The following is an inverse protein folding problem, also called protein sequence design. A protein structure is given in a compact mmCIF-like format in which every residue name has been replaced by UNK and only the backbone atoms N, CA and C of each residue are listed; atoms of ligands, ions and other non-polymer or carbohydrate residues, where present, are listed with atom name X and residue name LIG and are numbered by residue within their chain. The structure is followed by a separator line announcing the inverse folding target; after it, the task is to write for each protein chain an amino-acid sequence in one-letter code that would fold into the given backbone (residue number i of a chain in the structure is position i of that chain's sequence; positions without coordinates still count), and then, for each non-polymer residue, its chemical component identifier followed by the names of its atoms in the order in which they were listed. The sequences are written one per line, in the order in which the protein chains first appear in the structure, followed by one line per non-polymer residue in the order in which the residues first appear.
data_IF_075442873187
#
_entry.id   IF_075442873187
#
_cell.length_a   1.000
_cell.length_b   1.000
_cell.length_c   1.000
_cell.angle_alpha   90.00
_cell.angle_beta   90.00
_cell.angle_gamma   90.00
#
_symmetry.space_group_name_H-M   'P 1'
#
loop_
_entity.id
_entity.type
_entity.pdbx_description
1 polymer ?
#
# COMPACT_ATOMS: atom_id res chain seq x y z
N UNK A 1 8.49 12.97 -0.17
CA UNK A 1 9.38 13.67 0.37
C UNK A 1 10.99 13.16 0.39
N UNK A 2 12.50 13.44 0.70
CA UNK A 2 13.50 12.91 0.78
C UNK A 2 13.13 11.74 2.08
N UNK A 3 13.49 11.07 1.47
CA UNK A 3 13.02 9.68 2.55
C UNK A 3 14.58 9.55 3.63
N UNK A 4 15.41 10.35 3.22
CA UNK A 4 16.57 9.80 4.28
C UNK A 4 17.16 10.61 4.93
N UNK A 5 16.09 12.08 4.69
CA UNK A 5 15.71 13.15 5.78
C UNK A 5 14.77 12.99 7.12
N UNK A 6 13.91 12.17 6.62
CA UNK A 6 12.89 11.59 7.36
C UNK A 6 13.40 10.76 8.45
N UNK A 7 14.14 9.66 7.79
CA UNK A 7 14.79 8.50 8.35
C UNK A 7 15.90 8.81 9.67
N UNK A 8 16.85 9.88 8.92
CA UNK A 8 17.87 10.72 9.67
C UNK A 8 17.10 11.88 11.10
N UNK A 9 15.81 12.49 10.93
CA UNK A 9 15.71 12.91 11.80
C UNK A 9 14.87 11.88 12.90
N UNK A 10 13.95 10.63 12.42
CA UNK A 10 13.78 9.72 13.22
C UNK A 10 14.87 9.18 13.99
N UNK A 11 15.83 8.60 13.89
CA UNK A 11 17.03 8.16 14.44
C UNK A 11 17.54 9.47 15.42
N UNK A 12 17.68 10.51 15.39
CA UNK A 12 18.16 11.96 16.15
C UNK A 12 17.11 11.57 17.25
N UNK A 13 15.99 11.53 16.84
CA UNK A 13 14.82 11.58 18.30
C UNK A 13 14.99 10.35 19.23
N UNK A 14 14.98 9.41 18.29
CA UNK A 14 15.40 7.89 18.82
C UNK A 14 16.60 8.04 19.76
N UNK A 15 17.93 8.37 19.51
CA UNK A 15 19.26 8.67 20.01
C UNK A 15 19.40 9.68 21.11
N UNK A 16 18.29 10.79 21.11
CA UNK A 16 17.89 11.37 22.52
C UNK A 16 17.34 11.41 23.20
N UNK A 17 16.56 10.25 23.29
CA UNK A 17 15.30 9.39 23.98
C UNK A 17 15.91 7.85 24.09
N UNK A 18 17.14 7.69 24.25
CA UNK A 18 17.28 6.44 24.44
C UNK A 18 17.20 5.71 25.90
N UNK A 19 16.40 5.98 26.85
CA UNK A 19 16.14 5.61 28.20
C UNK A 19 17.09 3.87 28.24
N UNK A 20 16.69 3.03 27.26
CA UNK A 20 17.06 1.42 27.48
C UNK A 20 17.94 1.00 26.88
N UNK A 21 18.93 2.31 26.28
CA UNK A 21 20.13 2.29 25.64
C UNK A 21 20.12 0.99 24.22
N UNK A 22 19.34 1.18 23.68
CA UNK A 22 19.42 0.71 22.52
C UNK A 22 20.49 0.83 21.26
N UNK A 23 20.80 0.09 20.84
CA UNK A 23 21.76 0.71 19.51
C UNK A 23 20.92 1.18 18.12
N UNK A 24 20.99 2.50 17.94
CA UNK A 24 19.90 2.99 17.10
C UNK A 24 20.22 2.75 15.92
N UNK A 25 22.12 2.52 15.74
CA UNK A 25 22.88 2.71 14.41
C UNK A 25 23.01 1.26 13.91
N UNK A 26 22.66 0.05 14.72
CA UNK A 26 22.40 -1.34 14.61
C UNK A 26 21.62 -1.24 13.06
N UNK A 27 21.64 -2.94 12.52
CA UNK A 27 21.25 -3.27 11.61
C UNK A 27 19.46 -3.65 11.66
N UNK A 28 19.10 -3.40 12.82
CA UNK A 28 17.88 -3.81 13.18
C UNK A 28 17.00 -2.58 12.71
N UNK A 29 17.41 -2.01 13.17
CA UNK A 29 16.45 -0.66 12.55
C UNK A 29 16.51 0.07 11.05
N UNK A 30 17.26 -0.37 10.07
CA UNK A 30 17.69 -0.62 8.70
C UNK A 30 16.41 -1.18 8.68
N UNK A 31 16.13 -2.46 8.76
CA UNK A 31 14.83 -3.47 8.88
C UNK A 31 13.56 -3.10 8.97
N UNK A 32 13.73 -1.90 10.04
CA UNK A 32 11.97 -1.50 10.39
C UNK A 32 11.70 -0.20 9.62
N UNK A 33 13.43 0.99 9.18
CA UNK A 33 12.58 1.69 8.41
C UNK A 33 12.66 1.56 6.69
N UNK A 34 13.24 -0.09 6.44
CA UNK A 34 12.76 -0.46 5.21
C UNK A 34 11.50 -1.21 5.07
N UNK A 35 10.94 -1.42 6.38
CA UNK A 35 9.74 -2.32 6.31
C UNK A 35 8.48 -1.26 6.12
N UNK A 36 8.93 0.31 6.51
CA UNK A 36 7.46 1.78 6.01
C UNK A 36 8.06 1.87 4.59
N UNK A 37 9.26 1.23 4.18
CA UNK A 37 9.67 1.89 2.87
C UNK A 37 8.96 0.65 1.34
N UNK A 38 8.06 -0.30 2.05
CA UNK A 38 7.69 -1.58 1.63
C UNK A 38 6.46 -0.28 0.24
N UNK A 39 6.91 -1.03 -1.08
CA UNK A 39 5.90 -0.38 -2.14
C UNK A 39 4.45 0.32 -1.96
N UNK A 40 4.06 -0.51 -1.59
CA UNK A 40 2.47 -0.86 -0.69
C UNK A 40 2.17 0.52 0.00
N UNK A 41 2.74 0.90 0.57
CA UNK A 41 2.83 1.51 1.95
C UNK A 41 2.27 2.80 1.31
N UNK A 42 0.83 3.81 1.65
CA UNK A 42 0.69 5.44 1.42
C UNK A 42 0.92 6.42 2.24
N UNK A 43 -0.01 5.39 3.32
CA UNK A 43 -0.15 6.69 4.78
C UNK A 43 1.08 6.38 5.52
N UNK A 44 0.77 4.41 5.59
CA UNK A 44 1.41 3.41 7.03
C UNK A 44 3.11 3.73 6.41
N UNK A 45 3.69 5.19 6.05
CA UNK A 45 5.24 5.09 5.51
C UNK A 45 5.93 5.98 6.74
N UNK A 46 7.41 6.27 6.61
CA UNK A 46 8.29 6.92 7.41
C UNK A 46 7.27 8.41 7.62
N UNK A 47 6.76 9.14 6.91
CA UNK A 47 6.59 10.16 6.77
C UNK A 47 5.35 10.09 8.17
N UNK A 48 4.24 9.23 7.69
CA UNK A 48 3.42 9.31 8.81
C UNK A 48 4.24 8.88 10.60
N UNK A 49 5.08 7.89 10.57
CA UNK A 49 5.93 7.58 11.83
C UNK A 49 6.68 8.85 12.05
N UNK A 50 6.91 9.75 11.31
CA UNK A 50 7.79 11.31 11.58
C UNK A 50 6.94 12.08 12.34
N UNK A 51 5.40 12.02 11.23
CA UNK A 51 4.16 12.50 12.24
C UNK A 51 4.37 12.70 13.34
N UNK A 52 4.15 11.06 13.82
CA UNK A 52 3.73 10.42 15.46
C UNK A 52 5.18 10.73 16.19
N UNK A 53 6.16 11.16 15.87
CA UNK A 53 7.62 11.09 16.43
C UNK A 53 7.43 12.68 16.57
N UNK A 54 7.44 13.84 16.03
CA UNK A 54 6.95 15.00 15.98
C UNK A 54 6.13 15.19 17.17
N UNK A 55 4.74 14.35 17.22
CA UNK A 55 4.02 14.83 18.13
C UNK A 55 4.36 14.45 19.41
N UNK A 56 5.04 13.09 20.24
CA UNK A 56 5.75 12.57 20.86
C UNK A 56 6.87 13.71 21.08
N UNK A 57 7.85 14.44 20.51
CA UNK A 57 8.82 15.09 20.82
C UNK A 57 8.24 17.04 21.14
N UNK A 58 6.70 17.22 20.86
CA UNK A 58 5.81 18.24 21.17
C UNK A 58 5.54 18.82 22.05
N UNK A 59 5.08 16.90 22.95
CA UNK A 59 3.78 17.03 24.09
C UNK A 59 4.58 16.24 25.12
N UNK A 60 5.11 15.29 25.03
CA UNK A 60 5.67 14.20 25.97
C UNK A 60 7.60 14.33 26.18
N UNK A 61 8.11 15.15 25.75
CA UNK A 61 9.80 15.05 25.78
C UNK A 61 10.62 14.97 27.45
N UNK A 62 9.36 15.58 28.35
CA UNK A 62 10.37 15.86 29.18
C UNK A 62 10.50 14.82 30.29
N UNK A 63 9.36 14.04 30.09
CA UNK A 63 9.45 12.80 30.98
C UNK A 63 10.26 11.56 29.84
N UNK A 64 11.69 11.09 30.18
CA UNK A 64 12.35 10.31 29.08
C UNK A 64 11.94 9.33 29.24
N UNK A 65 11.33 8.56 30.15
CA UNK A 65 10.67 7.38 29.93
C UNK A 65 10.00 6.89 29.36
N UNK A 66 8.25 7.84 29.48
CA UNK A 66 7.52 7.91 29.10
C UNK A 66 7.66 7.95 27.36
N UNK A 67 8.76 9.43 27.23
CA UNK A 67 8.67 9.47 25.46
C UNK A 67 9.30 8.21 25.13
N UNK A 68 10.77 7.73 25.49
CA UNK A 68 11.30 6.52 25.10
C UNK A 68 10.12 5.25 25.01
N UNK A 69 9.20 5.24 25.75
CA UNK A 69 8.03 4.31 25.18
C UNK A 69 7.59 4.64 24.03
N UNK A 70 6.75 5.72 24.41
CA UNK A 70 6.10 6.31 23.08
C UNK A 70 6.84 5.93 21.51
N UNK A 71 8.19 6.26 21.73
CA UNK A 71 8.96 6.00 20.34
C UNK A 71 9.04 4.81 20.35
N UNK A 72 9.08 3.60 21.06
CA UNK A 72 9.33 2.54 20.43
C UNK A 72 7.78 1.72 20.31
N UNK A 73 6.55 1.72 20.73
CA UNK A 73 5.36 2.23 20.38
C UNK A 73 5.04 2.92 19.05
N UNK A 74 6.15 3.88 18.30
CA UNK A 74 5.22 4.33 17.41
C UNK A 74 6.22 3.88 16.41
N UNK A 75 7.61 3.39 16.27
CA UNK A 75 8.36 2.73 15.48
C UNK A 75 7.79 1.49 15.36
N UNK A 76 7.38 0.42 16.01
CA UNK A 76 6.64 -0.98 15.95
C UNK A 76 4.96 -0.85 16.29
N UNK A 77 4.47 0.11 15.64
CA UNK A 77 2.86 0.07 15.50
C UNK A 77 2.17 -0.37 14.57
N UNK A 78 2.65 -0.29 13.43
CA UNK A 78 2.73 -0.49 11.97
C UNK A 78 3.87 -1.20 11.08
N UNK A 79 5.18 -1.55 11.97
CA UNK A 79 6.38 -2.07 11.55
C UNK A 79 5.97 -3.12 10.29
N UNK A 80 5.27 -3.99 10.67
CA UNK A 80 4.15 -4.99 9.85
C UNK A 80 2.82 -4.22 9.28
N UNK A 81 2.65 -4.07 8.48
CA UNK A 81 1.45 -3.80 7.50
C UNK A 81 0.71 -4.17 6.13
N UNK A 82 -0.53 -4.96 6.41
CA UNK A 82 -1.00 -5.33 5.00
C UNK A 82 -2.65 -4.61 5.16
N UNK A 83 -2.84 -3.77 4.16
CA UNK A 83 -4.01 -3.33 3.79
C UNK A 83 -5.37 -4.32 3.46
N UNK A 84 -5.07 -5.39 3.24
CA UNK A 84 -5.73 -6.60 2.93
C UNK A 84 -6.29 -7.25 4.55
N UNK A 85 -5.99 -6.71 5.31
CA UNK A 85 -6.39 -6.74 6.80
C UNK A 85 -5.41 -8.00 7.26
N UNK A 86 -6.00 -8.67 8.89
CA UNK A 86 -5.52 -9.56 9.24
C UNK A 86 -4.92 -9.30 10.63
N UNK A 87 -3.43 -9.82 10.97
CA UNK A 87 -2.80 -10.15 12.15
C UNK A 87 -2.12 -9.11 12.48
N UNK A 88 -1.98 -7.58 11.57
CA UNK A 88 -0.74 -6.92 11.17
C UNK A 88 -0.22 -6.57 12.15
N UNK A 89 -1.15 -5.99 13.27
CA UNK A 89 -0.78 -5.49 15.05
C UNK A 89 0.11 -7.16 15.57
N UNK A 90 -0.60 -8.00 15.27
CA UNK A 90 0.30 -9.00 15.93
C UNK A 90 1.10 -9.26 15.38
N UNK A 91 1.80 -9.07 14.09
CA UNK A 91 2.91 -9.12 13.32
C UNK A 91 4.20 -8.58 13.45
N UNK A 92 3.26 -7.01 14.17
CA UNK A 92 4.26 -6.22 14.67
C UNK A 92 4.43 -5.93 16.23
N UNK A 93 4.02 -6.96 16.81
CA UNK A 93 4.07 -7.27 17.85
C UNK A 93 5.49 -8.37 17.91
N UNK A 94 5.25 -8.82 17.14
CA UNK A 94 6.10 -10.62 16.95
C UNK A 94 7.23 -10.10 16.45
N UNK A 95 7.32 -8.89 14.98
CA UNK A 95 8.78 -8.37 15.03
C UNK A 95 9.20 -7.42 16.30
N UNK A 96 8.27 -6.68 17.06
CA UNK A 96 9.00 -6.40 18.16
C UNK A 96 9.37 -7.30 19.35
N UNK A 97 8.82 -8.25 19.43
CA UNK A 97 9.17 -9.71 20.72
C UNK A 97 10.78 -10.00 19.77
N UNK A 98 10.51 -10.23 18.40
CA UNK A 98 11.67 -10.99 17.37
C UNK A 98 13.40 -10.20 17.92
N UNK A 99 12.91 -8.78 17.65
CA UNK A 99 13.83 -7.73 17.30
C UNK A 99 14.40 -7.86 19.10
N UNK A 100 13.56 -7.66 19.89
CA UNK A 100 13.95 -7.16 21.26
C UNK A 100 14.98 -8.65 21.74
N UNK A 101 14.52 -9.81 21.08
CA UNK A 101 15.31 -11.02 21.23
C UNK A 101 16.75 -10.97 20.96
N UNK A 102 16.90 -10.75 19.91
CA UNK A 102 17.79 -10.82 18.94
C UNK A 102 19.01 -9.44 20.05
N UNK A 103 18.41 -8.48 20.33
CA UNK A 103 19.22 -7.38 21.00
C UNK A 103 19.45 -8.18 22.51
N UNK A 104 19.27 -9.21 22.74
CA UNK A 104 19.24 -9.49 24.17
C UNK A 104 18.39 -9.41 25.33
N UNK A 105 17.05 -8.98 24.74
CA UNK A 105 16.39 -8.96 25.65
C UNK A 105 16.37 -7.24 26.79
N UNK A 106 16.77 -6.31 26.37
CA UNK A 106 17.44 -4.86 26.64
C UNK A 106 16.14 -4.22 28.15
N UNK A 107 14.84 -4.66 27.48
CA UNK A 107 13.72 -3.94 28.13
C UNK A 107 13.65 -4.60 29.32
N UNK A 108 13.18 -4.20 30.73
CA UNK A 108 12.41 -4.35 31.21
C UNK A 108 11.22 -5.22 30.87
N UNK A 109 10.50 -6.42 31.61
CA UNK A 109 9.26 -7.41 31.14
C UNK A 109 8.35 -6.94 31.03
N UNK A 110 7.84 -5.67 32.03
CA UNK A 110 6.40 -5.08 32.28
C UNK A 110 6.36 -4.11 31.00
N UNK A 111 7.46 -3.71 30.39
CA UNK A 111 7.81 -2.16 29.38
C UNK A 111 7.11 -2.65 28.64
N UNK A 112 7.98 -4.28 28.17
CA UNK A 112 7.70 -5.13 26.77
C UNK A 112 6.63 -5.21 26.66
N UNK A 113 5.77 -5.92 27.93
CA UNK A 113 4.24 -6.34 27.56
C UNK A 113 3.41 -4.84 28.00
N UNK A 114 3.77 -3.94 27.97
CA UNK A 114 3.18 -2.85 28.01
C UNK A 114 3.06 -2.15 26.43
N UNK A 115 4.52 -1.98 25.82
CA UNK A 115 4.57 -1.61 24.65
C UNK A 115 3.64 -2.86 23.79
N UNK A 116 3.97 -3.92 23.43
CA UNK A 116 3.30 -4.64 22.90
C UNK A 116 1.72 -5.21 22.96
N UNK A 117 0.91 -4.75 24.26
CA UNK A 117 -0.10 -4.38 24.70
C UNK A 117 -0.86 -3.34 24.08
N UNK A 118 -0.51 -2.10 24.04
CA UNK A 118 -0.07 -0.80 23.15
C UNK A 118 -0.71 -0.56 21.92
N UNK A 119 0.48 -1.61 21.33
CA UNK A 119 0.70 -2.23 19.52
C UNK A 119 -0.55 -3.07 19.41
N UNK A 120 -1.22 -4.38 20.20
CA UNK A 120 -2.23 -4.86 19.58
C UNK A 120 -3.70 -4.02 19.58
N UNK A 121 -3.40 -2.86 20.58
CA UNK A 121 -4.63 -2.47 21.22
C UNK A 121 -4.97 -1.12 19.84
N UNK A 122 -4.46 -0.99 19.18
CA UNK A 122 -4.02 -0.01 17.80
C UNK A 122 -5.77 -0.11 17.23
N UNK A 123 -6.01 -0.81 16.95
CA UNK A 123 -7.61 -1.66 16.50
C UNK A 123 -8.99 -1.32 17.08
N UNK A 124 -8.47 -1.39 18.21
CA UNK A 124 -9.42 -1.50 19.62
C UNK A 124 -10.39 -0.39 19.55
N UNK A 125 -11.62 0.27 20.33
CA UNK A 125 -11.72 0.92 21.01
C UNK A 125 -11.48 1.61 22.24
N UNK A 126 -11.34 0.36 22.30
CA UNK A 126 -10.49 0.89 23.88
C UNK A 126 -8.79 1.06 24.61
N UNK A 127 -8.57 1.66 25.27
CA UNK A 127 -6.94 2.19 25.29
C UNK A 127 -6.91 1.66 26.63
N UNK A 128 -5.98 -0.03 27.15
CA UNK A 128 -5.95 -0.71 28.12
C UNK A 128 -4.97 0.28 29.21
N UNK A 129 -4.27 1.00 29.27
CA UNK A 129 -3.28 1.54 29.47
C UNK A 129 -3.13 3.82 29.09
N UNK A 130 -2.41 4.50 29.99
CA UNK A 130 -2.50 5.71 29.63
C UNK A 130 -1.06 5.73 28.61
N UNK A 131 -0.53 5.04 28.34
CA UNK A 131 0.20 4.78 26.90
C UNK A 131 -0.62 4.61 25.91
N UNK A 132 -1.33 4.07 25.85
CA UNK A 132 -2.15 3.41 24.62
C UNK A 132 -3.24 4.65 24.54
N UNK A 133 -3.98 5.40 25.42
CA UNK A 133 -4.57 6.69 25.03
C UNK A 133 -4.10 7.64 24.38
N UNK A 134 -2.56 7.95 25.07
CA UNK A 134 -2.03 8.83 24.61
C UNK A 134 -1.92 8.49 22.82
N UNK A 135 -1.01 6.97 22.62
CA UNK A 135 -0.60 6.94 21.69
C UNK A 135 -1.61 6.52 20.37
N UNK A 136 -2.91 5.82 20.61
CA UNK A 136 -3.98 6.37 20.10
C UNK A 136 -4.04 7.66 19.29
N UNK A 137 -4.08 8.71 20.68
CA UNK A 137 -4.20 10.30 20.05
C UNK A 137 -3.16 10.71 18.83
N UNK A 138 -1.69 10.46 19.21
CA UNK A 138 -1.03 10.74 18.14
C UNK A 138 -1.08 9.70 17.14
N UNK A 139 -1.32 8.67 17.10
CA UNK A 139 -1.41 7.93 15.70
C UNK A 139 -2.72 7.99 14.47
N UNK A 140 -3.64 8.69 15.09
CA UNK A 140 -4.85 8.99 14.25
C UNK A 140 -4.75 10.94 14.67
N UNK A 141 -3.78 11.37 14.72
CA UNK A 141 -3.41 12.94 15.07
C UNK A 141 -4.31 13.72 14.17
N UNK A 142 -3.81 13.17 12.52
CA UNK A 142 -4.76 13.88 10.98
C UNK A 142 -5.61 13.80 10.90
N UNK A 143 -6.78 12.99 11.82
CA UNK A 143 -8.34 12.85 11.89
C UNK A 143 -8.60 14.40 12.76
N UNK A 144 -8.00 13.82 13.84
CA UNK A 144 -8.74 14.53 14.62
C UNK A 144 -8.40 16.18 15.26
N UNK A 145 -7.13 16.37 14.23
CA UNK A 145 -6.43 18.08 14.71
C UNK A 145 -6.33 18.61 12.48
N UNK A 146 -6.15 17.68 11.83
CA UNK A 146 -5.81 18.05 10.52
C UNK A 146 -7.38 18.91 9.52
N UNK A 147 -6.40 19.77 9.07
CA UNK A 147 -7.37 20.61 8.74
C UNK A 147 -7.82 19.95 7.15
N UNK A 148 -8.78 20.96 6.40
CA UNK A 148 -9.32 20.10 5.33
C UNK A 148 -8.39 19.51 3.76
N UNK A 149 -7.27 20.33 3.81
CA UNK A 149 -6.37 19.25 3.20
C UNK A 149 -5.47 18.44 3.54
N UNK A 150 -5.11 18.51 4.54
CA UNK A 150 -4.29 16.96 5.50
C UNK A 150 -4.91 16.14 5.85
N UNK A 151 -6.81 16.24 5.20
CA UNK A 151 -7.85 15.39 5.72
C UNK A 151 -7.84 14.36 3.96
N UNK A 152 -7.71 15.62 3.09
CA UNK A 152 -8.12 14.87 1.94
C UNK A 152 -6.92 14.39 1.32
N UNK A 153 -5.21 14.89 1.78
CA UNK A 153 -4.18 14.12 1.16
C UNK A 153 -4.22 12.86 2.13
N UNK A 154 -4.73 12.67 3.62
CA UNK A 154 -4.77 11.27 4.29
C UNK A 154 -5.79 10.56 3.67
N UNK A 155 -6.79 10.83 3.42
CA UNK A 155 -7.85 10.00 2.58
C UNK A 155 -7.35 9.20 1.36
N UNK A 156 -6.70 10.34 0.53
CA UNK A 156 -6.15 9.97 -1.06
C UNK A 156 -5.07 9.08 -0.37
N UNK A 157 -4.18 9.00 0.67
CA UNK A 157 -2.98 7.88 0.26
C UNK A 157 -3.95 6.47 0.97
N UNK A 158 -5.00 7.00 1.86
CA UNK A 158 -5.63 5.37 2.57
C UNK A 158 -6.18 4.97 0.93
N UNK A 159 -6.89 5.74 0.43
CA UNK A 159 -7.44 5.02 -0.78
C UNK A 159 -6.28 4.50 -1.84
N UNK A 160 -5.01 4.72 -1.89
CA UNK A 160 -3.93 4.56 -2.36
C UNK A 160 -3.38 3.33 -1.76
N UNK A 161 -3.35 2.82 -0.74
CA UNK A 161 -3.17 1.58 0.16
C UNK A 161 -4.15 0.28 -0.35
N UNK A 162 -5.65 0.99 -0.16
CA UNK A 162 -6.27 0.14 -0.23
C UNK A 162 -6.80 -0.28 -1.80
N UNK A 163 -6.33 0.15 -2.35
CA UNK A 163 -6.36 -0.23 -4.29
C UNK A 163 -6.85 -1.65 -4.53
N UNK A 164 -6.46 -2.36 -3.73
CA UNK A 164 -6.76 -3.68 -4.42
C UNK A 164 -8.08 -4.12 -4.19
N UNK A 165 -9.34 -3.00 -3.15
CA UNK A 165 -10.45 -3.02 -3.24
C UNK A 165 -11.02 -2.59 -4.60
N UNK A 166 -12.32 -2.91 -5.06
CA UNK A 166 -13.04 -2.14 -6.08
C UNK A 166 -13.79 -0.66 -5.35
N UNK A 167 -14.53 -0.26 -5.50
CA UNK A 167 -14.81 1.26 -4.89
C UNK A 167 -16.43 1.17 -4.50
N UNK A 168 -16.84 0.52 -4.69
CA UNK A 168 -18.07 -0.18 -3.77
C UNK A 168 -17.61 -0.74 -2.38
N UNK A 169 -16.71 -1.33 -1.95
CA UNK A 169 -15.98 -1.98 -0.87
C UNK A 169 -15.27 -1.02 -0.63
N UNK A 170 -14.68 -0.44 -0.82
CA UNK A 170 -13.52 0.52 -0.57
C UNK A 170 -14.70 1.63 0.30
N UNK A 171 -15.73 2.01 -0.37
CA UNK A 171 -16.40 3.43 0.46
C UNK A 171 -17.07 2.93 1.60
N UNK A 172 -17.34 1.24 1.16
CA UNK A 172 -18.29 0.48 2.28
C UNK A 172 -17.42 0.57 3.73
N UNK A 173 -16.23 0.08 3.26
CA UNK A 173 -14.94 0.02 4.42
C UNK A 173 -14.94 1.12 5.10
N UNK A 174 -14.66 2.19 4.16
CA UNK A 174 -14.45 4.12 5.22
C UNK A 174 -15.63 3.97 5.98
N UNK A 175 -16.79 4.01 5.28
CA UNK A 175 -17.87 4.59 5.83
C UNK A 175 -18.47 3.79 7.38
N UNK A 176 -17.62 2.73 7.36
CA UNK A 176 -17.98 1.74 8.50
C UNK A 176 -16.45 1.89 9.56
N UNK A 177 -15.50 2.43 9.04
CA UNK A 177 -14.44 2.85 9.93
C UNK A 177 -14.64 4.47 10.69
N UNK A 178 -15.23 4.87 9.57
CA UNK A 178 -15.61 6.18 10.50
C UNK A 178 -16.53 6.49 11.35
N UNK A 179 -18.07 5.82 10.94
CA UNK A 179 -19.16 5.30 11.99
C UNK A 179 -18.31 4.89 13.38
N UNK A 180 -17.34 4.29 13.66
CA UNK A 180 -16.74 4.26 14.76
C UNK A 180 -16.15 5.18 15.62
N UNK A 181 -15.31 6.30 15.00
CA UNK A 181 -14.20 7.14 15.05
C UNK A 181 -14.90 8.07 16.20
N UNK A 182 -16.46 8.95 16.18
CA UNK A 182 -17.08 9.45 17.19
C UNK A 182 -16.97 8.98 18.43
N UNK A 183 -16.86 7.20 18.45
CA UNK A 183 -17.23 6.85 19.33
C UNK A 183 -15.82 7.34 20.69
N UNK A 184 -14.71 7.11 20.01
CA UNK A 184 -13.68 6.87 20.91
C UNK A 184 -13.02 8.67 21.29
N UNK A 185 -13.04 9.42 19.88
CA UNK A 185 -12.75 10.52 19.91
C UNK A 185 -13.71 11.60 19.07
N UNK A 186 -14.63 11.85 20.23
CA UNK A 186 -16.23 12.64 19.95
C UNK A 186 -15.66 14.15 19.29
N UNK A 187 -14.75 14.81 19.50
CA UNK A 187 -14.13 15.94 19.03
C UNK A 187 -14.28 15.95 17.17
N UNK A 188 -14.11 14.75 17.05
CA UNK A 188 -13.88 14.59 15.25
C UNK A 188 -15.23 14.50 14.80
N UNK A 189 -16.36 14.76 15.12
CA UNK A 189 -17.43 14.18 14.43
C UNK A 189 -17.85 15.54 12.97
N UNK A 190 -17.38 16.54 13.41
CA UNK A 190 -17.57 17.36 11.75
C UNK A 190 -16.35 17.20 10.64
N UNK A 191 -15.19 16.48 11.01
CA UNK A 191 -14.20 15.46 10.25
C UNK A 191 -14.85 14.63 9.54
N UNK A 192 -14.91 14.01 9.99
CA UNK A 192 -15.67 12.70 9.91
C UNK A 192 -16.78 13.21 9.29
N UNK A 193 -17.54 13.85 9.47
CA UNK A 193 -18.78 13.98 8.51
C UNK A 193 -18.69 14.83 6.92
N UNK A 194 -17.24 15.41 7.32
CA UNK A 194 -16.43 16.19 5.70
C UNK A 194 -15.95 15.04 5.12
N UNK A 195 -15.21 13.76 5.74
CA UNK A 195 -14.58 12.73 4.71
C UNK A 195 -15.88 11.84 4.43
N UNK A 196 -16.84 11.82 4.73
CA UNK A 196 -17.75 10.94 4.82
C UNK A 196 -18.56 11.55 3.21
N UNK A 197 -18.50 12.88 3.62
CA UNK A 197 -19.26 14.02 2.39
C UNK A 197 -18.37 13.63 1.22
N UNK A 198 -16.97 13.79 1.36
CA UNK A 198 -15.92 13.58 0.35
C UNK A 198 -15.91 12.65 -0.79
N UNK A 199 -15.96 11.34 0.33
CA UNK A 199 -16.15 9.98 -0.46
C UNK A 199 -17.38 9.37 -0.84
N UNK A 200 -18.47 10.01 -0.97
CA UNK A 200 -19.94 9.60 -1.56
C UNK A 200 -19.96 10.45 -2.64
N UNK A 201 -18.96 11.50 -3.01
CA UNK A 201 -18.80 12.69 -3.90
C UNK A 201 -17.82 12.14 -4.84
N UNK A 202 -16.57 12.13 -4.57
CA UNK A 202 -15.54 11.47 -4.74
C UNK A 202 -15.35 10.62 -6.44
N UNK A 203 -15.24 11.23 -7.66
CA UNK A 203 -14.68 10.58 -8.54
C UNK A 203 -13.44 10.03 -8.86
N UNK A 204 -12.80 9.11 -8.46
CA UNK A 204 -11.30 8.81 -8.88
C UNK A 204 -11.20 8.67 -10.50
N UNK A 205 -10.28 8.89 -10.73
CA UNK A 205 -9.40 8.95 -12.15
C UNK A 205 -8.91 7.65 -11.85
N UNK A 206 -9.84 6.25 -12.61
CA UNK A 206 -8.84 5.06 -12.72
C UNK A 206 -8.50 4.91 -14.05
N UNK A 207 -7.54 3.87 -14.05
CA UNK A 207 -6.85 3.86 -15.39
C UNK A 207 -7.21 1.62 -15.09
N UNK A 208 -7.98 1.46 -16.32
CA UNK A 208 -8.08 0.02 -16.96
C UNK A 208 -6.92 -0.22 -17.63
N UNK A 209 -5.97 -1.07 -17.23
CA UNK A 209 -4.92 -1.58 -17.81
C UNK A 209 -4.99 -3.14 -18.06
N UNK A 210 -5.82 -2.81 -19.77
CA UNK A 210 -6.51 -4.34 -19.70
C UNK A 210 -5.35 -5.03 -20.63
N UNK A 211 -5.20 -6.41 -20.08
CA UNK A 211 -4.30 -7.30 -20.97
C UNK A 211 -4.91 -8.67 -21.05
N UNK A 212 -3.91 -9.79 -21.56
CA UNK A 212 -4.04 -11.05 -21.54
C UNK A 212 -3.42 -11.99 -20.24
N UNK A 213 -2.07 -11.03 -20.25
CA UNK A 213 -1.16 -11.28 -19.16
C UNK A 213 -0.39 -12.52 -18.76
N UNK A 214 -0.30 -13.69 -19.61
CA UNK A 214 0.56 -14.60 -19.61
C UNK A 214 1.30 -14.66 -20.10
N UNK A 215 2.52 -15.20 -19.63
CA UNK A 215 2.30 -14.79 -18.07
C UNK A 215 2.55 -12.93 -17.94
N UNK A 216 2.87 -12.43 -16.84
CA UNK A 216 2.98 -11.24 -16.21
C UNK A 216 4.33 -10.68 -16.55
N UNK A 217 5.19 -10.26 -16.53
CA UNK A 217 6.36 -9.78 -16.52
C UNK A 217 6.70 -8.25 -16.55
N UNK A 218 8.20 -8.04 -16.25
CA UNK A 218 8.98 -6.50 -16.14
C UNK A 218 8.51 -5.63 -17.70
N UNK A 219 8.34 -5.88 -18.29
CA UNK A 219 7.66 -4.78 -19.37
C UNK A 219 6.25 -3.92 -18.96
N UNK A 220 5.18 -5.55 -18.55
CA UNK A 220 4.15 -4.86 -17.99
C UNK A 220 4.15 -3.85 -16.66
N UNK A 221 4.93 -4.26 -15.22
CA UNK A 221 5.23 -3.72 -14.31
C UNK A 221 5.42 -2.28 -15.10
N UNK A 222 6.89 -2.07 -15.92
CA UNK A 222 6.67 -0.72 -16.28
C UNK A 222 5.64 0.32 -17.20
N UNK A 223 4.86 -0.81 -17.44
CA UNK A 223 3.44 0.35 -18.24
C UNK A 223 2.69 0.89 -17.06
N UNK A 224 2.16 -0.23 -15.92
CA UNK A 224 1.78 -0.15 -14.50
C UNK A 224 1.88 0.94 -14.28
N UNK A 225 3.44 0.95 -13.63
CA UNK A 225 4.19 1.62 -12.59
C UNK A 225 3.93 3.43 -13.14
N UNK A 226 3.87 3.35 -14.92
CA UNK A 226 3.58 4.62 -15.64
C UNK A 226 2.21 5.42 -15.66
N UNK A 227 1.31 4.23 -15.48
CA UNK A 227 -0.19 4.81 -15.30
C UNK A 227 -0.41 4.67 -13.81
N UNK A 228 0.11 4.16 -12.94
CA UNK A 228 0.00 4.92 -11.49
C UNK A 228 0.75 6.06 -11.05
N UNK A 229 1.31 6.61 -12.02
CA UNK A 229 1.62 8.21 -12.18
C UNK A 229 0.80 9.31 -12.59
N UNK A 230 -0.58 8.55 -13.73
CA UNK A 230 -1.36 9.32 -13.83
C UNK A 230 -2.92 9.25 -13.63
N UNK A 231 -3.03 7.88 -13.17
CA UNK A 231 -4.02 7.87 -12.44
C UNK A 231 -4.11 7.75 -10.72
N UNK A 232 -5.27 7.84 -10.37
CA UNK A 232 -5.46 7.95 -8.94
C UNK A 232 -5.50 6.52 -8.63
N UNK A 233 -6.12 5.22 -9.37
CA UNK A 233 -5.46 4.13 -9.20
C UNK A 233 -5.77 3.28 -10.44
N UNK A 234 -4.58 1.99 -10.83
CA UNK A 234 -4.82 1.34 -11.86
C UNK A 234 -5.20 0.14 -11.38
N UNK A 235 -6.59 -0.39 -12.50
CA UNK A 235 -7.32 -1.71 -12.32
C UNK A 235 -6.41 -2.76 -13.07
N UNK A 236 -6.22 -3.83 -13.40
CA UNK A 236 -5.41 -4.49 -13.72
C UNK A 236 -6.22 -5.51 -14.65
N UNK A 237 -6.92 -5.07 -15.61
CA UNK A 237 -7.98 -6.63 -16.32
C UNK A 237 -7.44 -7.33 -17.25
N UNK A 238 -7.58 -8.39 -16.54
CA UNK A 238 -7.42 -9.56 -17.44
C UNK A 238 -8.69 -10.40 -18.26
N UNK A 239 -8.20 -10.20 -19.62
CA UNK A 239 -9.26 -10.58 -20.52
C UNK A 239 -9.27 -12.55 -20.40
N UNK A 240 -9.91 -12.83 -20.58
CA UNK A 240 -10.10 -14.43 -20.38
C UNK A 240 -10.83 -14.04 -22.19
N UNK A 241 -10.18 -15.30 -22.79
CA UNK A 241 -11.07 -15.46 -24.18
C UNK A 241 -11.49 -17.01 -24.09
N UNK A 242 -12.91 -17.32 -24.38
CA UNK A 242 -13.40 -18.88 -23.90
C UNK A 242 -12.84 -19.41 -25.15
N UNK A 243 -12.22 -19.05 -26.18
CA UNK A 243 -11.68 -20.32 -27.36
C UNK A 243 -10.61 -20.25 -27.12
N UNK A 244 -9.39 -19.60 -26.22
CA UNK A 244 -8.73 -20.03 -25.81
C UNK A 244 -8.47 -21.09 -24.95
N UNK A 245 -7.84 -21.99 -24.48
CA UNK A 245 -7.28 -22.57 -23.20
C UNK A 245 -5.99 -22.88 -23.21
N UNK A 246 -6.10 -21.34 -22.72
CA UNK A 246 -4.51 -21.14 -21.85
C UNK A 246 -4.64 -21.53 -19.99
N UNK A 247 -3.83 -22.63 -20.14
CA UNK A 247 -3.07 -22.37 -18.56
C UNK A 247 -2.53 -21.86 -18.12
N UNK A 248 -2.55 -21.25 -17.15
CA UNK A 248 -2.26 -19.97 -16.03
C UNK A 248 -1.24 -20.31 -15.13
N UNK A 249 0.01 -20.34 -15.50
CA UNK A 249 1.00 -20.33 -14.95
C UNK A 249 0.88 -20.30 -13.33
N UNK A 250 0.60 -19.26 -12.99
CA UNK A 250 0.57 -18.49 -11.60
C UNK A 250 -1.09 -17.02 -12.15
N UNK A 251 -1.75 -17.12 -10.75
CA UNK A 251 -2.52 -16.35 -10.51
C UNK A 251 -1.99 -14.64 -10.34
N UNK A 252 -1.83 -13.66 -11.02
CA UNK A 252 -1.85 -12.15 -11.09
C UNK A 252 -1.84 -11.93 -9.74
N UNK A 253 -2.57 -12.09 -8.73
CA UNK A 253 -3.43 -11.50 -7.67
C UNK A 253 -1.98 -11.52 -6.38
N UNK A 254 -0.94 -13.18 -6.95
CA UNK A 254 0.08 -13.17 -6.22
C UNK A 254 1.68 -12.27 -6.34
N UNK A 255 1.39 -11.95 -7.76
CA UNK A 255 2.20 -11.21 -8.71
C UNK A 255 1.76 -9.74 -7.98
N UNK A 256 0.73 -9.01 -7.46
CA UNK A 256 0.32 -7.99 -8.00
C UNK A 256 -0.86 -8.03 -6.18
N UNK A 257 -0.31 -8.10 -5.54
CA UNK A 257 -0.98 -8.58 -3.93
C UNK A 257 -1.73 -7.13 -3.79
N UNK A 258 -1.20 -6.20 -3.63
CA UNK A 258 -1.69 -4.99 -3.36
C UNK A 258 -2.79 -3.86 -4.68
N UNK A 259 -3.25 -4.77 -5.83
CA UNK A 259 -3.81 -4.33 -7.17
C UNK A 259 -4.64 -4.79 -7.43
N UNK A 260 -6.31 -4.10 -7.60
CA UNK A 260 -7.41 -4.57 -8.26
C UNK A 260 -7.08 -5.13 -9.55
N UNK A 261 -7.33 -6.39 -9.55
CA UNK A 261 -7.25 -7.55 -10.26
C UNK A 261 -8.47 -8.40 -10.76
N UNK A 262 -9.21 -7.74 -11.70
CA UNK A 262 -10.19 -8.34 -12.53
C UNK A 262 -10.29 -9.00 -14.29
N UNK A 263 -11.13 -10.76 -13.33
CA UNK A 263 -10.70 -10.83 -14.80
C UNK A 263 -11.86 -11.11 -15.27
N UNK A 264 -12.41 -11.10 -16.86
CA UNK A 264 -13.41 -10.61 -17.24
C UNK A 264 -12.92 -11.74 -18.61
N UNK A 265 -14.44 -11.99 -18.84
CA UNK A 265 -14.61 -12.70 -20.25
C UNK A 265 -15.91 -12.43 -21.11
N UNK A 266 -16.33 -10.62 -20.72
CA UNK A 266 -17.47 -9.76 -21.67
C UNK A 266 -16.38 -8.82 -22.43
N UNK A 267 -17.10 -8.14 -22.81
CA UNK A 267 -16.15 -6.89 -23.69
C UNK A 267 -16.02 -5.82 -22.80
N UNK A 268 -14.17 -5.39 -22.90
CA UNK A 268 -13.96 -4.10 -22.14
C UNK A 268 -15.04 -3.03 -21.53
N UNK A 269 -15.95 -2.70 -22.66
CA UNK A 269 -16.51 -1.61 -22.68
C UNK A 269 -17.65 -1.76 -21.74
N UNK A 270 -18.17 -3.08 -20.92
CA UNK A 270 -18.90 -3.54 -20.58
C UNK A 270 -18.01 -3.21 -18.72
N UNK A 271 -17.06 -3.92 -18.55
CA UNK A 271 -15.88 -3.46 -17.53
C UNK A 271 -16.00 -1.73 -17.44
N UNK A 272 -15.98 -1.28 -18.36
CA UNK A 272 -15.54 0.55 -18.30
C UNK A 272 -16.63 0.98 -17.41
N UNK A 273 -18.33 0.67 -18.40
CA UNK A 273 -19.64 1.39 -18.12
C UNK A 273 -19.74 0.37 -16.59
N UNK A 274 -19.37 -0.57 -15.91
CA UNK A 274 -19.29 -0.73 -14.59
C UNK A 274 -18.93 0.17 -13.63
N UNK A 275 -17.34 0.11 -13.96
CA UNK A 275 -16.33 1.35 -13.29
C UNK A 275 -16.69 2.63 -13.10
N UNK A 276 -17.54 2.87 -14.45
CA UNK A 276 -18.13 4.41 -14.61
C UNK A 276 -18.96 5.10 -13.67
N UNK A 277 -19.52 4.18 -12.51
CA UNK A 277 -20.51 4.24 -12.21
C UNK A 277 -20.47 5.48 -11.16
N UNK A 278 -18.68 4.96 -10.52
CA UNK A 278 -18.51 5.55 -9.13
C UNK A 278 -17.01 6.46 -9.60
N UNK A 279 -16.19 6.12 -10.77
CA UNK A 279 -15.25 6.72 -11.17
C UNK A 279 -15.00 7.06 -12.37
N UNK A 280 -13.99 7.80 -12.90
CA UNK A 280 -13.69 8.71 -14.45
C UNK A 280 -12.67 7.90 -14.72
N UNK A 281 -13.10 6.65 -15.56
CA UNK A 281 -12.86 5.91 -16.26
C UNK A 281 -11.62 5.90 -17.61
N UNK A 282 -10.59 5.92 -18.09
CA UNK A 282 -9.66 5.65 -18.96
C UNK A 282 -9.04 4.30 -19.13
N UNK A 283 -9.03 3.42 -20.06
CA UNK A 283 -8.42 2.66 -20.61
C UNK A 283 -7.03 2.94 -21.04
N UNK A 284 -6.32 1.88 -20.20
CA UNK A 284 -4.77 1.84 -20.41
C UNK A 284 -4.12 0.97 -21.22
N UNK A 285 -3.11 1.49 -22.30
CA UNK A 285 -2.69 0.30 -23.29
C UNK A 285 -0.92 0.57 -23.56
N UNK A 286 -0.69 -0.35 -23.48
CA UNK A 286 1.34 -0.27 -23.48
C UNK A 286 1.06 -0.69 -25.43
N UNK A 287 2.38 0.59 -25.75
CA UNK A 287 2.45 0.26 -27.05
C UNK A 287 4.02 -0.08 -26.83
N UNK A 288 4.26 -1.21 -27.84
CA UNK A 288 5.78 -1.23 -28.18
C UNK A 288 6.07 -0.60 -29.13
N UNK A 289 5.48 -0.58 -30.73
CA UNK A 289 5.66 -0.05 -31.82
C UNK A 289 4.85 0.83 -32.56
N UNK A 290 4.53 1.08 -33.48
CA UNK A 290 3.41 1.68 -34.43
C UNK A 290 2.68 0.70 -34.71
N UNK A 291 2.73 -0.44 -34.94
CA UNK A 291 1.71 -1.31 -35.34
C UNK A 291 0.87 -1.90 -34.44
N UNK A 292 1.53 -1.76 -32.82
CA UNK A 292 0.08 -1.32 -32.13
C UNK A 292 -0.06 -0.59 -31.61
N UNK A 293 0.18 0.86 -32.16
CA UNK A 293 -0.99 1.88 -32.03
C UNK A 293 -2.21 2.10 -33.10
N UNK A 294 -1.87 1.24 -34.46
CA UNK A 294 -2.32 1.38 -35.77
C UNK A 294 -3.56 0.38 -34.78
N UNK A 295 -3.27 -0.85 -34.18
CA UNK A 295 -4.22 -1.43 -33.57
C UNK A 295 -5.28 -1.01 -32.80
N UNK A 296 -4.62 -0.90 -32.25
CA UNK A 296 -5.15 0.04 -30.75
C UNK A 296 -6.27 1.03 -31.37
N UNK A 297 -6.00 2.04 -31.96
CA UNK A 297 -6.67 2.85 -32.61
C UNK A 297 -7.96 2.48 -33.09
N UNK A 298 -7.67 1.79 -33.96
CA UNK A 298 -9.15 0.90 -34.55
C UNK A 298 -10.10 0.21 -33.47
N UNK A 299 -9.25 -0.65 -32.18
CA UNK A 299 -10.25 -0.80 -31.08
C UNK A 299 -10.77 0.31 -30.51
N UNK A 300 -10.40 1.33 -30.21
CA UNK A 300 -10.92 2.33 -29.68
C UNK A 300 -11.88 3.24 -30.31
N UNK A 301 -11.86 2.94 -32.20
CA UNK A 301 -13.11 3.66 -33.07
C UNK A 301 -14.37 2.22 -32.45
N UNK A 302 -14.02 1.76 -32.61
CA UNK A 302 -15.42 0.95 -31.81
C UNK A 302 -15.62 0.45 -30.78
N UNK A 303 -14.90 1.02 -29.54
CA UNK A 303 -15.45 1.20 -28.29
C UNK A 303 -16.36 2.23 -28.19
N UNK A 304 -16.05 3.38 -29.13
CA UNK A 304 -16.66 4.68 -28.80
C UNK A 304 -18.02 4.63 -29.74
N UNK A 305 -18.01 3.54 -30.91
CA UNK A 305 -19.45 3.08 -31.59
C UNK A 305 -20.43 2.76 -30.48
N UNK A 306 -19.85 1.73 -29.55
CA UNK A 306 -20.69 1.31 -28.76
C UNK A 306 -21.16 1.86 -27.34
N UNK A 307 -20.10 2.50 -26.71
CA UNK A 307 -20.07 3.52 -25.41
C UNK A 307 -19.18 4.93 -25.69
N UNK A 308 -20.30 6.04 -26.23
CA UNK A 308 -19.77 7.40 -26.43
C UNK A 308 -19.54 7.95 -25.67
N UNK A 309 -17.81 8.52 -25.05
CA UNK A 309 -16.99 9.06 -24.71
C UNK A 309 -15.79 8.15 -23.78
N UNK A 310 -15.67 6.84 -24.37
CA UNK A 310 -15.07 5.85 -24.30
C UNK A 310 -13.23 6.20 -24.37
N UNK A 311 -12.68 6.56 -23.47
CA UNK A 311 -11.48 7.28 -23.63
C UNK A 311 -10.07 5.72 -23.13
N UNK A 312 -9.01 6.51 -24.01
CA UNK A 312 -7.67 5.34 -23.81
C UNK A 312 -6.67 6.59 -24.00
N UNK A 313 -5.31 5.53 -23.42
CA UNK A 313 -3.88 6.37 -23.04
C UNK A 313 -3.05 5.30 -23.71
N UNK A 314 -2.56 5.91 -24.55
CA UNK A 314 -1.07 4.77 -24.84
C UNK A 314 0.05 5.15 -23.88
N UNK A 315 0.31 4.16 -23.08
CA UNK A 315 1.98 4.44 -23.07
C UNK A 315 3.13 3.62 -23.28
N UNK A 316 3.69 4.23 -23.85
CA UNK A 316 5.06 3.67 -24.86
C UNK A 316 5.94 2.84 -23.59
N UNK A 317 6.46 1.56 -24.06
CA UNK A 317 7.23 0.40 -23.66
C UNK A 317 8.36 1.13 -23.72
N UNK A 318 9.39 1.10 -22.27
CA UNK A 318 10.87 1.04 -22.41
C UNK A 318 11.56 0.25 -23.41
N UNK A 319 12.28 1.31 -24.05
CA UNK A 319 13.31 0.88 -25.52
C UNK A 319 13.95 -0.57 -25.18
N UNK A 320 14.66 -0.72 -23.62
CA UNK A 320 15.44 -1.77 -23.05
C UNK A 320 14.01 -3.29 -22.90
N UNK A 321 13.31 -3.01 -22.68
CA UNK A 321 11.84 -3.63 -22.52
C UNK A 321 10.79 -4.38 -23.82
N UNK A 322 11.31 -3.28 -24.80
CA UNK A 322 10.47 -4.30 -26.05
C UNK A 322 10.78 -5.28 -26.50
N UNK A 323 11.62 -5.92 -26.45
CA UNK A 323 11.93 -7.24 -26.96
C UNK A 323 11.08 -8.18 -26.40
N UNK A 324 10.45 -8.10 -24.88
CA UNK A 324 10.19 -8.78 -24.17
C UNK A 324 8.63 -8.74 -24.57
N UNK A 325 7.91 -10.20 -24.85
CA UNK A 325 6.80 -10.28 -24.76
C UNK A 325 6.07 -11.41 -23.44
N UNK A 326 4.78 -11.47 -23.28
CA UNK A 326 3.76 -13.22 -22.87
C UNK A 326 4.59 -14.30 -23.81
N UNK A 327 4.04 -14.21 -25.57
CA UNK A 327 4.44 -14.87 -25.92
C UNK A 327 5.94 -15.75 -26.11
N UNK A 328 6.86 -14.74 -26.16
CA UNK A 328 8.15 -15.30 -26.02
C UNK A 328 8.56 -15.97 -24.86
N UNK A 329 8.07 -15.58 -23.83
CA UNK A 329 8.17 -16.18 -22.54
C UNK A 329 7.78 -17.70 -21.82
N UNK A 330 6.09 -17.64 -22.92
CA UNK A 330 5.55 -19.09 -22.91
C UNK A 330 6.20 -20.04 -23.51
N UNK A 331 6.83 -19.26 -24.82
CA UNK A 331 7.88 -20.42 -25.95
C UNK A 331 8.96 -20.06 -24.50
N UNK A 332 9.80 -19.96 -24.34
CA UNK A 332 10.82 -20.10 -23.00
C UNK A 332 10.42 -20.95 -22.44
N UNK A 333 9.39 -21.25 -21.31
CA UNK A 333 8.89 -22.15 -20.47
C UNK A 333 8.84 -23.83 -21.21
N UNK A 334 8.50 -23.59 -22.65
CA UNK A 334 8.71 -25.44 -23.31
C UNK A 334 10.26 -25.53 -23.03
N UNK A 335 11.29 -25.37 -23.43
CA UNK A 335 12.51 -25.65 -23.01
C UNK A 335 12.57 -25.55 -21.17
N UNK A 336 13.84 -26.34 -20.82
CA UNK A 336 14.76 -26.63 -19.58
C UNK A 336 15.20 -25.34 -19.65
N UNK A 337 14.73 -23.96 -19.21
CA UNK A 337 15.54 -22.70 -18.77
C UNK A 337 16.14 -22.81 -17.28
N UNK A 338 16.46 -23.24 -16.81
CA UNK A 338 16.71 -23.30 -14.80
C UNK A 338 16.40 -21.78 -14.35
N UNK A 339 16.02 -21.21 -14.50
CA UNK A 339 15.57 -19.75 -13.72
C UNK A 339 16.31 -18.81 -14.46
N UNK A 340 17.28 -18.96 -15.58
CA UNK A 340 17.52 -17.99 -16.55
C UNK A 340 16.42 -16.58 -17.14
N UNK A 341 15.57 -17.09 -16.54
CA UNK A 341 14.04 -16.58 -17.32
C UNK A 341 13.48 -15.50 -16.15
N UNK A 342 14.22 -15.84 -14.64
CA UNK A 342 13.58 -14.90 -13.72
C UNK A 342 13.88 -13.84 -13.77
N UNK A 343 14.72 -13.22 -14.34
CA UNK A 343 15.05 -11.33 -14.76
C UNK A 343 14.11 -10.89 -15.67
N UNK A 344 12.53 -11.23 -16.22
CA UNK A 344 11.66 -10.91 -16.53
C UNK A 344 10.60 -10.91 -16.13
N UNK A 345 10.78 -11.39 -14.93
CA UNK A 345 8.99 -12.10 -13.78
C UNK A 345 9.37 -10.31 -12.64
N UNK A 346 8.70 -9.97 -12.60
CA UNK A 346 8.48 -8.96 -11.23
C UNK A 346 9.27 -9.43 -9.92
N UNK A 347 9.97 -8.98 -9.29
CA UNK A 347 10.42 -8.97 -7.88
C UNK A 347 9.44 -7.94 -6.78
N UNK A 348 8.64 -7.00 -7.17
CA UNK A 348 8.49 -5.84 -6.52
C UNK A 348 8.12 -6.28 -5.12
N UNK A 349 7.32 -7.27 -5.03
CA UNK A 349 6.01 -7.84 -3.79
C UNK A 349 6.84 -8.69 -3.22
N UNK A 350 7.59 -9.44 -3.56
CA UNK A 350 8.47 -10.47 -3.18
C UNK A 350 8.37 -10.74 -1.12
N UNK A 351 8.08 -9.70 -0.72
CA UNK A 351 8.44 -9.15 0.43
C UNK A 351 6.88 -9.84 1.31
N UNK A 352 5.48 -10.13 0.04
CA UNK A 352 4.36 -10.40 1.12
C UNK A 352 4.19 -11.31 1.48
N UNK A 353 4.61 -12.23 1.50
CA UNK A 353 4.65 -13.80 1.97
C UNK A 353 6.15 -13.93 2.58
N UNK A 354 6.69 -13.30 2.71
CA UNK A 354 8.05 -13.20 4.17
C UNK A 354 7.29 -13.41 5.69
N UNK A 355 8.77 -14.50 6.34
CA UNK A 355 8.16 -14.41 7.30
C UNK A 355 9.02 -13.32 8.67
N UNK A 356 8.26 -13.12 9.38
CA UNK A 356 8.99 -12.17 10.62
C UNK A 356 10.32 -11.61 10.31
N UNK A 357 11.28 -13.56 10.54
CA UNK A 357 12.60 -13.80 10.51
C UNK A 357 12.98 -13.64 9.10
N UNK A 358 12.68 -13.47 8.00
CA UNK A 358 12.99 -13.30 7.08
C UNK A 358 13.00 -11.99 6.72
N UNK A 359 11.97 -10.95 6.96
CA UNK A 359 11.87 -9.39 7.03
C UNK A 359 12.83 -8.85 8.19
N UNK A 360 13.45 -8.88 9.16
CA UNK A 360 13.69 -8.58 10.47
C UNK A 360 15.02 -9.55 10.88
N UNK A 361 15.24 -10.83 10.02
CA UNK A 361 16.68 -10.74 10.75
C UNK A 361 18.14 -10.20 10.14
N UNK A 362 18.43 -9.99 11.22
CA UNK A 362 19.80 -9.57 11.16
C UNK A 362 20.82 -10.03 11.90
#
# INVERSE_FOLDING_TARGET
MNSKATENYIRSLLQKRNYYRLDYEGPWLDKVMQAYRQPHRYFHTLDHLESICKGIEKSYWDDEVFASQLLLTALFHDAVWTPEGGDSEQQSVEAFEFILQKLGNPLPKDVKDLIAETILSTTDQNAPSKLAEIFHDLDCQVIIHGNHVDLLEYEFQIFREFQYLNMTDYRKGRSEFFSRFPKRFPQCKQTIEFLVEYLERRRPRVGIYAGTFNPFHIGHLSILEKAELMFDKVIVAVGINPQKNIERDVMLEKVLPFHEVVYFDTLIVDLIEQESKFCDVTLVRGLRNGYDLDYEMNQLCYMQEMRPGTQSVYIPCDKRLEHISSSMLTGLHMFDVAGRDKIYYPDKYDYHEQSIEDMFGF
#
